data_IF_213381738757
#
_entry.id   IF_213381738757
#
_cell.length_a   1.000
_cell.length_b   1.000
_cell.length_c   1.000
_cell.angle_alpha   90.00
_cell.angle_beta   90.00
_cell.angle_gamma   90.00
#
_symmetry.space_group_name_H-M   'P 1'
#
loop_
_entity.id
_entity.type
_entity.pdbx_description
1 polymer ?
#
# COMPACT_ATOMS: atom_id res chain seq x y z
N UNK A 1 -52.64 62.26 37.42
CA UNK A 1 -52.60 62.05 36.56
C UNK A 1 -51.12 60.81 36.36
N UNK A 2 -51.59 59.95 35.55
CA UNK A 2 -50.68 58.80 35.91
C UNK A 2 -50.06 58.77 34.59
N UNK A 3 -48.79 58.69 35.19
CA UNK A 3 -47.26 58.25 34.24
C UNK A 3 -47.05 56.27 33.97
N UNK A 4 -47.56 56.24 33.11
CA UNK A 4 -47.28 54.52 32.65
C UNK A 4 -45.25 54.59 32.46
N UNK A 5 -44.98 53.49 32.84
CA UNK A 5 -43.29 52.54 32.78
C UNK A 5 -43.71 51.87 31.77
N UNK A 6 -43.10 52.11 30.39
CA UNK A 6 -42.96 50.59 29.77
C UNK A 6 -41.83 49.56 29.76
N UNK A 7 -42.50 48.80 30.34
CA UNK A 7 -42.01 47.45 30.29
C UNK A 7 -41.07 46.90 29.36
N UNK A 8 -39.80 46.71 29.79
CA UNK A 8 -39.08 46.32 28.00
C UNK A 8 -38.55 45.11 28.57
N UNK A 9 -39.22 43.82 27.61
CA UNK A 9 -39.45 42.77 27.65
C UNK A 9 -38.18 42.28 27.06
N UNK A 10 -36.98 41.91 27.74
CA UNK A 10 -35.65 41.45 26.96
C UNK A 10 -36.02 40.35 26.45
N UNK A 11 -36.11 40.44 25.51
CA UNK A 11 -36.68 38.65 24.55
C UNK A 11 -34.56 38.52 23.81
N UNK A 12 -34.13 37.79 24.97
CA UNK A 12 -32.89 37.20 24.29
C UNK A 12 -32.96 36.31 23.28
N UNK A 13 -32.90 36.62 21.95
CA UNK A 13 -33.05 35.90 20.93
C UNK A 13 -32.19 34.59 20.48
N UNK A 14 -31.68 33.80 20.92
CA UNK A 14 -30.94 32.85 20.37
C UNK A 14 -30.66 32.56 19.25
N UNK A 15 -29.63 33.42 18.34
CA UNK A 15 -29.65 33.00 17.03
C UNK A 15 -28.40 32.18 17.36
N UNK A 16 -28.44 30.84 17.43
CA UNK A 16 -27.71 29.47 17.14
C UNK A 16 -27.66 29.77 15.21
N UNK A 17 -26.31 30.18 14.98
CA UNK A 17 -25.95 29.91 13.87
C UNK A 17 -25.42 28.22 13.85
N UNK A 18 -25.92 27.63 13.40
CA UNK A 18 -25.06 26.38 12.69
C UNK A 18 -24.54 26.84 11.32
N UNK A 19 -23.34 26.40 11.83
CA UNK A 19 -22.05 26.64 10.68
C UNK A 19 -21.84 25.29 9.81
N UNK A 20 -22.90 24.95 9.52
CA UNK A 20 -22.38 23.93 8.46
C UNK A 20 -21.14 23.96 7.92
N UNK A 21 -20.25 23.30 8.76
CA UNK A 21 -18.49 23.42 8.27
C UNK A 21 -18.67 21.97 7.17
N UNK A 22 -18.39 22.72 5.57
CA UNK A 22 -18.22 22.01 4.74
C UNK A 22 -16.26 21.29 5.14
N UNK A 23 -16.62 20.15 5.61
CA UNK A 23 -15.70 19.44 5.24
C UNK A 23 -14.69 19.03 4.21
N UNK A 24 -13.87 19.40 3.34
CA UNK A 24 -12.93 19.04 2.60
C UNK A 24 -13.16 17.65 2.24
N UNK A 25 -13.43 17.14 1.53
CA UNK A 25 -13.45 15.98 1.25
C UNK A 25 -11.90 15.43 0.75
N UNK A 26 -10.56 15.19 1.28
CA UNK A 26 -9.64 14.72 0.41
C UNK A 26 -9.70 13.24 -0.72
N UNK A 27 -9.32 13.68 -1.71
CA UNK A 27 -9.55 12.94 -2.86
C UNK A 27 -8.05 12.15 -2.36
N UNK A 28 -8.29 10.56 -2.46
CA UNK A 28 -7.58 9.43 -2.81
C UNK A 28 -6.21 10.07 -3.80
N UNK A 29 -6.49 10.76 -4.82
CA UNK A 29 -5.75 10.86 -5.68
C UNK A 29 -4.38 11.39 -5.53
N UNK A 30 -4.02 11.96 -4.64
CA UNK A 30 -2.87 12.04 -3.62
C UNK A 30 -2.05 11.35 -3.46
N UNK A 31 -1.92 9.75 -3.11
CA UNK A 31 -1.38 8.89 -2.83
C UNK A 31 -0.23 7.90 -4.18
N UNK A 32 -0.53 8.39 -4.96
CA UNK A 32 0.07 7.39 -6.26
C UNK A 32 1.19 8.10 -6.40
N UNK A 33 2.12 7.48 -6.47
CA UNK A 33 3.70 7.93 -6.85
C UNK A 33 4.06 7.21 -8.16
N UNK A 34 4.70 7.89 -9.28
CA UNK A 34 5.65 7.41 -10.67
C UNK A 34 6.24 6.64 -10.34
N UNK A 35 6.70 6.37 -10.62
CA UNK A 35 7.45 4.64 -11.42
C UNK A 35 8.12 4.76 -12.61
N UNK A 36 9.70 5.16 -13.06
CA UNK A 36 9.75 5.08 -14.62
C UNK A 36 9.52 3.60 -15.32
N UNK A 37 9.34 3.65 -16.38
CA UNK A 37 9.21 2.80 -17.61
C UNK A 37 9.56 1.44 -17.63
N UNK A 38 11.11 1.52 -17.33
CA UNK A 38 12.38 0.84 -17.06
C UNK A 38 12.55 0.13 -15.63
N UNK A 39 11.50 0.74 -15.11
CA UNK A 39 11.74 -0.16 -13.78
C UNK A 39 10.80 -1.27 -13.49
N UNK A 40 12.06 -2.37 -12.75
CA UNK A 40 11.33 -3.92 -12.45
C UNK A 40 11.90 -4.29 -11.09
N UNK A 41 11.07 -4.82 -10.87
CA UNK A 41 11.33 -5.85 -9.72
C UNK A 41 11.67 -7.17 -9.94
N UNK A 42 12.55 -7.91 -9.82
CA UNK A 42 13.29 -8.90 -9.69
C UNK A 42 13.06 -10.60 -9.00
N UNK A 43 12.43 -11.47 -8.87
CA UNK A 43 13.10 -12.75 -8.14
C UNK A 43 14.56 -13.67 -8.45
N UNK A 44 15.42 -13.39 -8.12
CA UNK A 44 16.89 -13.85 -7.97
C UNK A 44 16.30 -15.57 -7.86
N UNK A 45 15.99 -16.01 -6.59
CA UNK A 45 16.18 -17.12 -6.25
C UNK A 45 14.78 -17.08 -5.36
N UNK A 46 13.93 -18.57 -5.79
CA UNK A 46 14.12 -19.54 -6.34
C UNK A 46 13.66 -18.74 -7.71
N UNK A 47 14.30 -19.57 -9.46
CA UNK A 47 13.55 -19.14 -10.14
C UNK A 47 12.15 -20.27 -10.44
N UNK A 48 12.09 -19.93 -11.99
CA UNK A 48 10.60 -20.42 -12.52
C UNK A 48 10.82 -21.88 -12.80
N UNK A 49 9.96 -22.74 -12.08
CA UNK A 49 9.79 -24.07 -12.07
C UNK A 49 10.84 -24.86 -11.56
N UNK A 50 11.29 -24.02 -10.05
CA UNK A 50 12.32 -24.96 -8.98
C UNK A 50 11.80 -25.59 -8.66
N UNK A 51 12.37 -26.52 -7.63
CA UNK A 51 12.03 -27.67 -6.45
C UNK A 51 12.83 -27.00 -5.66
N UNK A 52 12.16 -26.91 -4.33
CA UNK A 52 12.27 -26.49 -3.35
C UNK A 52 12.12 -27.07 -2.08
N UNK A 53 12.73 -27.07 -0.74
CA UNK A 53 12.16 -27.91 0.76
C UNK A 53 10.77 -26.62 0.97
N UNK A 54 10.77 -27.30 2.15
CA UNK A 54 9.30 -26.30 2.83
C UNK A 54 9.60 -25.16 3.56
N UNK A 55 11.23 -25.10 4.07
CA UNK A 55 11.64 -23.55 4.47
C UNK A 55 12.34 -23.27 3.42
N UNK A 56 12.82 -22.37 2.36
CA UNK A 56 13.50 -21.90 1.63
C UNK A 56 13.68 -20.40 1.69
N UNK A 57 15.11 -19.81 1.34
CA UNK A 57 15.20 -18.30 0.69
C UNK A 57 14.80 -17.92 -0.07
N UNK A 58 14.08 -16.62 -0.51
CA UNK A 58 13.72 -15.88 -1.29
C UNK A 58 14.54 -14.46 -1.40
N UNK A 59 15.09 -14.70 -2.54
CA UNK A 59 16.22 -13.01 -2.86
C UNK A 59 15.13 -12.61 -3.84
N UNK A 60 15.28 -11.40 -3.64
CA UNK A 60 14.95 -10.30 -4.77
C UNK A 60 15.46 -8.96 -5.14
N UNK A 61 15.48 -8.32 -5.73
CA UNK A 61 16.04 -7.39 -6.62
C UNK A 61 14.92 -6.02 -7.12
N UNK A 62 15.50 -5.13 -7.30
CA UNK A 62 15.01 -4.03 -8.21
C UNK A 62 16.06 -3.56 -9.05
N UNK A 63 15.29 -2.89 -10.22
CA UNK A 63 16.27 -1.97 -11.23
C UNK A 63 15.56 -0.86 -11.70
N UNK A 64 16.06 0.33 -11.97
CA UNK A 64 15.47 1.49 -12.26
C UNK A 64 14.86 2.68 -11.26
N UNK A 65 14.72 2.18 -9.82
CA UNK A 65 14.64 2.74 -8.73
C UNK A 65 15.05 2.01 -7.51
N UNK A 66 15.45 3.33 -6.23
CA UNK A 66 15.53 2.99 -5.53
C UNK A 66 14.69 2.05 -4.53
N UNK A 67 15.54 1.22 -3.22
CA UNK A 67 14.90 0.91 -2.06
C UNK A 67 14.49 2.32 -0.99
N UNK A 68 13.32 2.44 -0.41
CA UNK A 68 13.26 3.27 0.94
C UNK A 68 12.43 2.48 1.96
N UNK A 69 12.66 2.92 3.50
CA UNK A 69 11.72 2.01 4.35
C UNK A 69 10.16 2.62 3.63
N UNK A 70 9.01 2.10 4.32
CA UNK A 70 7.80 2.31 4.56
C UNK A 70 7.59 3.63 5.43
N UNK A 71 6.64 4.47 5.27
CA UNK A 71 6.67 5.60 5.77
C UNK A 71 7.18 6.93 6.06
N UNK A 72 8.62 6.15 4.45
CA UNK A 72 9.72 7.21 4.16
C UNK A 72 9.09 7.47 3.02
N UNK A 73 8.56 8.92 2.59
CA UNK A 73 8.69 9.56 1.04
C UNK A 73 9.83 9.94 0.77
N UNK A 74 9.73 9.21 -0.64
CA UNK A 74 10.75 10.10 -0.97
C UNK A 74 10.44 9.54 -2.77
N UNK A 75 10.99 10.51 -3.81
CA UNK A 75 11.04 10.45 -5.05
C UNK A 75 11.58 9.00 -5.63
N UNK A 76 11.25 8.19 -6.49
CA UNK A 76 11.80 7.48 -7.32
C UNK A 76 12.13 6.27 -6.19
N UNK A 77 11.47 5.74 -5.14
CA UNK A 77 11.67 4.78 -4.45
C UNK A 77 10.42 3.88 -3.73
N UNK A 78 10.29 2.75 -3.22
CA UNK A 78 9.45 2.03 -2.73
C UNK A 78 10.25 0.99 -2.23
N UNK A 79 9.13 -0.42 -1.71
CA UNK A 79 9.93 -1.52 -0.68
C UNK A 79 9.01 -2.37 -1.30
N UNK A 80 9.41 -3.20 -1.11
CA UNK A 80 9.04 -4.99 -1.64
C UNK A 80 7.73 -5.32 -1.00
N UNK A 81 6.80 -6.10 -1.74
CA UNK A 81 5.90 -6.80 -1.30
C UNK A 81 5.98 -7.97 -2.03
N UNK A 82 6.30 -9.28 -1.45
CA UNK A 82 5.92 -10.65 -1.94
C UNK A 82 4.44 -11.42 -1.55
N UNK A 83 3.92 -11.54 -3.27
CA UNK A 83 2.31 -11.84 -3.42
C UNK A 83 2.74 -13.75 -3.14
N UNK A 84 2.22 -14.10 -2.93
CA UNK A 84 2.10 -15.79 -2.35
C UNK A 84 0.90 -16.36 -2.89
N UNK A 85 0.89 -17.12 -3.80
CA UNK A 85 -0.35 -17.66 -4.39
C UNK A 85 -1.54 -16.82 -4.51
N UNK A 86 -1.57 -15.71 -5.18
CA UNK A 86 -2.32 -15.06 -5.60
C UNK A 86 -2.89 -14.87 -6.65
N UNK A 87 -3.88 -15.44 -7.08
CA UNK A 87 -4.73 -15.66 -8.17
C UNK A 87 -4.87 -14.87 -8.69
N UNK A 88 -5.47 -13.55 -8.59
CA UNK A 88 -5.55 -12.36 -9.24
C UNK A 88 -4.84 -11.72 -8.79
N UNK A 89 -4.53 -10.36 -9.72
CA UNK A 89 -3.97 -8.87 -9.41
C UNK A 89 -4.56 -8.41 -8.02
N UNK A 90 -3.52 -7.75 -6.89
CA UNK A 90 -4.26 -6.89 -6.11
C UNK A 90 -4.66 -5.96 -6.72
N UNK A 91 -5.82 -5.06 -6.25
CA UNK A 91 -6.40 -3.61 -6.55
C UNK A 91 -4.88 -2.89 -6.15
N UNK A 92 -4.79 -2.12 -7.70
CA UNK A 92 -3.26 -1.40 -7.92
C UNK A 92 -3.10 0.05 -7.60
N UNK A 93 -4.31 0.44 -7.43
CA UNK A 93 -4.95 1.71 -6.80
C UNK A 93 -4.93 2.35 -5.09
N UNK A 94 -4.90 1.23 -4.38
CA UNK A 94 -5.00 1.10 -3.20
C UNK A 94 -3.55 0.64 -2.22
N UNK A 95 -3.60 0.91 -1.15
CA UNK A 95 -2.42 0.31 0.25
C UNK A 95 -2.96 -1.84 -0.07
N UNK A 96 -1.86 -2.04 -0.20
CA UNK A 96 -1.93 -3.46 0.14
C UNK A 96 -1.96 -3.96 1.20
N UNK A 97 -3.19 -5.16 1.24
CA UNK A 97 -3.51 -5.42 2.97
C UNK A 97 -2.51 -6.03 3.10
N UNK A 98 -2.34 -6.05 4.15
CA UNK A 98 -1.58 -6.71 5.27
C UNK A 98 -2.52 -8.56 5.42
N UNK A 99 -1.95 -9.49 4.43
CA UNK A 99 -2.34 -10.92 5.19
C UNK A 99 -1.21 -12.01 4.50
N UNK A 100 -1.44 -12.88 4.72
CA UNK A 100 -0.74 -14.51 4.77
C UNK A 100 -0.58 -14.39 3.22
N UNK A 101 -0.81 -13.99 2.41
CA UNK A 101 -0.42 -14.31 0.54
C UNK A 101 -0.29 -13.21 0.38
N UNK A 102 0.26 -11.65 1.03
CA UNK A 102 0.96 -10.55 0.54
C UNK A 102 1.99 -10.16 1.59
N UNK A 103 3.27 -10.48 1.55
CA UNK A 103 4.42 -10.65 2.41
C UNK A 103 4.76 -9.12 2.39
N UNK A 104 4.74 -8.06 3.13
CA UNK A 104 5.52 -6.64 3.15
C UNK A 104 6.96 -6.94 4.23
N UNK A 105 7.66 -6.00 2.91
CA UNK A 105 9.23 -5.60 3.13
C UNK A 105 9.66 -4.03 3.54
N UNK A 106 8.41 -3.96 4.27
CA UNK A 106 8.74 -2.30 4.43
C UNK A 106 10.22 -1.39 5.25
N UNK A 107 10.93 -2.51 5.19
CA UNK A 107 12.04 -2.22 6.14
C UNK A 107 13.45 -2.19 5.29
N UNK A 108 13.34 -2.24 3.39
CA UNK A 108 14.21 -2.50 2.64
C UNK A 108 14.52 -3.88 2.37
N UNK A 109 14.53 -4.84 3.02
CA UNK A 109 14.70 -6.21 2.75
C UNK A 109 14.52 -6.78 1.19
N UNK A 110 15.78 -7.33 0.77
CA UNK A 110 15.80 -7.96 -0.31
C UNK A 110 16.21 -9.55 -0.55
N UNK A 111 15.66 -9.85 0.18
CA UNK A 111 15.35 -11.72 0.94
C UNK A 111 14.78 -11.38 1.91
N UNK A 112 14.40 -13.16 2.29
CA UNK A 112 13.28 -13.72 3.26
C UNK A 112 13.59 -15.06 3.20
N UNK A 113 13.23 -15.99 4.60
CA UNK A 113 13.12 -16.82 4.27
C UNK A 113 11.41 -17.35 4.44
N UNK A 114 10.89 -17.95 3.64
CA UNK A 114 9.43 -18.73 3.50
C UNK A 114 9.40 -20.15 3.70
N UNK A 115 8.32 -20.31 4.54
CA UNK A 115 7.88 -21.57 4.54
C UNK A 115 6.57 -21.78 4.43
N UNK A 116 6.63 -23.01 3.31
CA UNK A 116 5.49 -23.06 2.62
C UNK A 116 4.72 -25.06 2.70
N UNK A 117 3.79 -25.34 2.72
CA UNK A 117 3.23 -26.73 2.85
C UNK A 117 3.72 -27.46 1.46
N UNK A 118 3.76 -28.63 1.09
CA UNK A 118 4.24 -28.75 0.18
C UNK A 118 3.01 -28.89 -0.92
N UNK A 119 3.96 -29.01 -2.03
CA UNK A 119 2.60 -28.22 -3.48
C UNK A 119 3.19 -27.38 -4.32
N UNK A 120 2.73 -27.13 -5.19
CA UNK A 120 2.73 -26.18 -6.55
C UNK A 120 2.01 -25.02 -5.75
N UNK A 121 3.22 -23.99 -5.73
CA UNK A 121 3.20 -22.44 -5.59
C UNK A 121 3.50 -21.21 -6.22
N UNK A 122 2.97 -20.62 -6.21
CA UNK A 122 3.34 -19.35 -7.12
C UNK A 122 4.03 -17.96 -6.19
N UNK A 123 4.58 -17.24 -7.05
CA UNK A 123 5.40 -16.26 -6.34
C UNK A 123 5.46 -14.90 -7.16
N UNK A 124 5.30 -13.68 -6.67
CA UNK A 124 5.42 -12.93 -7.65
C UNK A 124 5.96 -11.17 -6.61
N UNK A 125 6.32 -10.51 -7.11
CA UNK A 125 7.09 -9.21 -6.63
C UNK A 125 6.33 -7.85 -6.93
N UNK A 126 5.85 -7.18 -6.09
CA UNK A 126 5.23 -5.82 -6.44
C UNK A 126 5.64 -4.97 -5.62
N UNK A 127 6.05 -3.91 -6.32
CA UNK A 127 6.55 -2.37 -5.56
C UNK A 127 5.93 -1.42 -5.27
N UNK A 128 5.43 -1.16 -3.88
CA UNK A 128 4.46 -0.50 -3.10
C UNK A 128 5.59 1.08 -2.98
N UNK A 129 5.26 2.46 -2.82
CA UNK A 129 5.41 3.50 -2.20
C UNK A 129 5.73 3.52 -0.87
N UNK A 130 6.19 4.72 -0.37
CA UNK A 130 5.75 5.05 1.28
C UNK A 130 4.97 4.45 2.09
N UNK A 131 3.90 3.81 1.29
CA UNK A 131 1.95 4.28 1.80
C UNK A 131 1.59 2.58 1.10
N UNK A 132 2.80 1.86 0.73
CA UNK A 132 2.36 0.86 0.15
C UNK A 132 1.12 0.53 -0.85
N UNK A 133 0.94 1.55 -1.39
CA UNK A 133 0.03 1.86 -2.75
C UNK A 133 1.33 1.47 -3.74
N UNK A 134 0.75 0.73 -4.57
CA UNK A 134 1.24 0.17 -6.04
C UNK A 134 1.79 1.63 -6.46
N UNK A 135 2.76 1.86 -7.58
CA UNK A 135 3.25 3.16 -8.33
C UNK A 135 2.29 3.08 -9.75
N UNK A 136 1.69 4.16 -10.44
CA UNK A 136 1.16 4.55 -11.82
C UNK A 136 1.31 3.34 -12.98
N UNK A 137 2.90 3.48 -12.37
CA UNK A 137 3.43 2.15 -13.60
C UNK A 137 3.85 0.99 -12.64
N UNK A 138 3.07 0.00 -12.63
CA UNK A 138 3.07 -1.43 -11.42
C UNK A 138 4.00 -1.72 -11.86
N UNK A 139 5.20 -1.78 -10.86
CA UNK A 139 6.98 -2.24 -10.73
C UNK A 139 6.35 -3.57 -10.36
N UNK A 140 6.34 -4.52 -10.91
CA UNK A 140 6.24 -6.14 -10.88
C UNK A 140 7.40 -7.18 -11.05
N UNK A 141 7.48 -8.29 -10.76
CA UNK A 141 8.07 -9.14 -11.12
C UNK A 141 7.66 -10.08 -12.11
N UNK A 142 7.46 -10.78 -13.21
CA UNK A 142 7.56 -12.20 -13.49
C UNK A 142 6.65 -13.01 -12.28
N UNK A 143 5.58 -13.52 -12.48
CA UNK A 143 5.08 -14.55 -11.48
C UNK A 143 6.10 -16.06 -11.88
N UNK A 144 6.40 -16.72 -10.91
CA UNK A 144 7.24 -17.90 -10.75
C UNK A 144 6.23 -18.87 -10.62
N UNK A 145 6.27 -20.15 -10.79
CA UNK A 145 5.57 -21.61 -10.40
C UNK A 145 6.74 -22.07 -9.96
N UNK A 146 6.73 -22.38 -8.58
CA UNK A 146 7.91 -23.56 -7.96
C UNK A 146 7.04 -24.28 -7.07
N UNK A 147 7.74 -25.73 -6.90
CA UNK A 147 7.17 -26.63 -6.30
C UNK A 147 7.84 -27.04 -4.94
N UNK A 148 6.88 -27.06 -3.62
CA UNK A 148 7.32 -27.15 -2.52
C UNK A 148 7.46 -28.98 -1.71
N UNK A 149 8.56 -29.28 -1.55
CA UNK A 149 8.75 -30.49 -1.07
C UNK A 149 8.49 -31.17 -0.12
#
# INVERSE_FOLDING_TARGET
>A
MIQLVPIVISFFLAFCLSFLSIIPQASADGLISHAPADAEAYIITPTDGDSVAQTFTVKFGLSGMGIAPAGVERENTGHHHLLVDLADSPDLTASLPANDRIRHFGGGQTETQLTLPPGEHTLQLLLGNYVHVPHDNPVMSKKITISVK
#
